data_IF_692174491497
#
_entry.id   IF_692174491497
#
_cell.length_a   1.000
_cell.length_b   1.000
_cell.length_c   1.000
_cell.angle_alpha   90.00
_cell.angle_beta   90.00
_cell.angle_gamma   90.00
#
_symmetry.space_group_name_H-M   'P 1'
#
loop_
_entity.id
_entity.type
_entity.pdbx_description
1 polymer ?
#
# COMPACT_ATOMS: atom_id res chain seq x y z
N UNK A 1 27.72 -16.39 -23.16
CA UNK A 1 27.28 -16.58 -21.61
C UNK A 1 25.99 -15.84 -21.16
N UNK A 2 25.30 -16.29 -20.59
CA UNK A 2 23.74 -15.37 -20.21
C UNK A 2 24.18 -14.42 -19.14
N UNK A 3 23.98 -13.06 -19.68
CA UNK A 3 24.24 -12.69 -18.26
C UNK A 3 23.22 -12.39 -16.72
N UNK A 4 23.89 -12.63 -15.55
CA UNK A 4 23.14 -12.72 -14.91
C UNK A 4 22.98 -11.47 -13.73
N UNK A 5 21.49 -11.54 -12.81
CA UNK A 5 21.65 -10.19 -12.65
C UNK A 5 21.58 -11.07 -10.64
N UNK A 6 21.28 -9.78 -9.78
CA UNK A 6 21.17 -9.63 -8.48
C UNK A 6 19.61 -9.62 -8.02
N UNK A 7 19.37 -10.64 -7.29
CA UNK A 7 18.23 -10.73 -6.45
C UNK A 7 18.18 -11.12 -5.10
N UNK A 8 17.31 -10.47 -4.28
CA UNK A 8 16.85 -11.08 -3.16
C UNK A 8 15.42 -12.03 -3.31
N UNK A 9 15.72 -13.23 -2.25
CA UNK A 9 14.86 -13.92 -2.68
C UNK A 9 14.72 -14.75 -0.59
N UNK A 10 13.52 -14.93 -0.99
CA UNK A 10 12.96 -15.99 1.01
C UNK A 10 12.79 -17.49 0.35
N UNK A 11 13.82 -18.22 0.73
CA UNK A 11 13.84 -19.38 0.83
C UNK A 11 13.05 -20.35 1.65
N UNK A 12 13.23 -19.44 2.81
CA UNK A 12 11.62 -20.00 3.78
C UNK A 12 11.25 -18.45 4.32
N UNK A 13 9.80 -18.87 4.64
CA UNK A 13 8.96 -17.58 5.63
C UNK A 13 9.29 -17.44 6.81
N UNK A 14 10.57 -17.20 7.36
CA UNK A 14 10.91 -17.71 8.66
C UNK A 14 11.38 -16.37 9.48
N UNK A 15 11.16 -15.20 9.00
CA UNK A 15 11.74 -13.99 9.43
C UNK A 15 12.48 -13.42 8.17
N UNK A 16 13.04 -12.22 8.69
CA UNK A 16 13.64 -11.46 7.62
C UNK A 16 15.27 -11.71 7.62
N UNK A 17 16.15 -12.53 8.34
CA UNK A 17 17.21 -13.40 8.80
C UNK A 17 17.15 -14.84 7.52
N UNK A 18 16.13 -15.09 6.62
CA UNK A 18 16.15 -15.77 5.71
C UNK A 18 15.80 -15.08 4.52
N UNK A 19 16.15 -13.47 4.42
CA UNK A 19 16.53 -12.88 3.62
C UNK A 19 17.71 -13.40 3.19
N UNK A 20 18.16 -13.95 1.44
CA UNK A 20 19.02 -13.80 1.06
C UNK A 20 19.25 -13.66 -0.76
N UNK A 21 20.85 -13.31 -0.82
CA UNK A 21 21.22 -12.65 -1.69
C UNK A 21 21.16 -13.48 -3.38
N UNK A 22 20.86 -13.99 -4.18
CA UNK A 22 21.12 -14.40 -5.40
C UNK A 22 21.22 -14.09 -6.33
N UNK A 23 22.51 -14.95 -7.37
CA UNK A 23 22.76 -14.09 -8.89
C UNK A 23 21.72 -15.33 -9.42
N UNK A 24 20.73 -14.94 -10.32
CA UNK A 24 19.66 -15.65 -11.36
C UNK A 24 20.62 -14.85 -12.88
N UNK A 25 19.97 -15.97 -13.49
CA UNK A 25 20.28 -15.77 -15.20
C UNK A 25 19.29 -14.82 -15.60
N UNK A 26 19.67 -13.45 -16.61
CA UNK A 26 18.63 -12.72 -17.05
C UNK A 26 17.74 -13.77 -18.27
N UNK A 27 16.44 -13.45 -18.53
CA UNK A 27 15.59 -13.97 -19.44
C UNK A 27 15.52 -12.86 -20.37
N UNK A 28 14.94 -13.42 -22.02
CA UNK A 28 14.39 -12.69 -22.53
C UNK A 28 13.11 -12.62 -22.70
N UNK A 29 12.28 -11.19 -22.74
CA UNK A 29 10.90 -11.38 -22.68
C UNK A 29 9.98 -11.77 -24.01
N UNK A 30 9.33 -12.74 -23.75
CA UNK A 30 8.58 -13.69 -24.78
C UNK A 30 7.59 -12.79 -25.32
N UNK A 31 6.82 -13.83 -26.14
CA UNK A 31 5.34 -12.77 -26.80
C UNK A 31 4.16 -11.91 -25.83
N UNK A 32 4.50 -10.51 -25.76
CA UNK A 32 2.94 -9.96 -25.14
C UNK A 32 4.00 -9.63 -23.34
N UNK A 33 5.37 -10.08 -23.47
CA UNK A 33 5.99 -9.49 -22.30
C UNK A 33 7.44 -8.63 -22.54
N UNK A 34 7.62 -7.56 -21.96
CA UNK A 34 8.55 -6.79 -21.15
C UNK A 34 9.35 -7.17 -20.42
N UNK A 35 10.75 -6.84 -20.37
CA UNK A 35 11.44 -6.97 -19.73
C UNK A 35 11.96 -5.42 -19.01
N UNK A 36 11.88 -5.33 -17.40
CA UNK A 36 12.39 -4.13 -16.97
C UNK A 36 13.44 -4.17 -16.13
N UNK A 37 14.35 -3.09 -15.86
CA UNK A 37 15.57 -3.01 -15.26
C UNK A 37 14.76 -1.85 -13.78
N UNK A 38 14.55 -2.46 -12.88
CA UNK A 38 14.19 -1.94 -11.88
C UNK A 38 15.12 -0.79 -11.32
N UNK A 39 14.82 0.44 -10.98
CA UNK A 39 15.50 1.13 -10.09
C UNK A 39 14.97 1.47 -8.93
N UNK A 40 13.91 1.16 -8.41
CA UNK A 40 13.53 1.49 -7.17
C UNK A 40 12.53 0.59 -6.83
N UNK A 41 12.51 -0.36 -5.24
CA UNK A 41 11.12 -1.13 -5.05
C UNK A 41 10.90 -0.38 -3.62
N UNK A 42 9.38 -0.50 -3.36
CA UNK A 42 9.31 0.56 -2.04
C UNK A 42 8.52 -0.85 -0.71
N UNK A 43 8.91 -0.80 -0.02
CA UNK A 43 8.47 -1.90 1.27
C UNK A 43 6.80 -1.16 1.70
N UNK A 44 6.38 -2.85 1.80
CA UNK A 44 4.82 -2.42 2.50
C UNK A 44 4.96 -2.98 3.56
N UNK A 45 4.22 -3.23 4.72
CA UNK A 45 3.51 -3.72 5.65
C UNK A 45 3.81 -5.46 5.33
N UNK A 46 2.67 -5.36 4.63
CA UNK A 46 2.96 -6.82 3.83
C UNK A 46 4.29 -7.96 3.41
N UNK A 47 5.21 -7.57 2.86
CA UNK A 47 6.79 -7.70 3.11
C UNK A 47 6.76 -8.52 4.27
N UNK A 48 6.91 -7.06 5.01
CA UNK A 48 6.95 -8.35 6.65
C UNK A 48 6.76 -9.33 7.02
N UNK A 49 4.93 -9.34 6.84
CA UNK A 49 4.14 -10.05 7.35
C UNK A 49 4.81 -11.52 6.11
N UNK A 50 4.76 -11.25 4.73
CA UNK A 50 5.19 -12.56 3.96
C UNK A 50 6.42 -13.05 4.22
N UNK A 51 7.65 -12.09 4.69
CA UNK A 51 8.46 -12.54 5.55
C UNK A 51 8.92 -13.52 6.70
N UNK A 52 7.87 -12.79 7.71
CA UNK A 52 7.46 -14.06 9.25
C UNK A 52 6.96 -15.09 8.39
N UNK A 53 5.79 -15.35 7.40
CA UNK A 53 4.99 -16.46 7.10
C UNK A 53 3.75 -16.13 7.76
N UNK A 54 2.86 -15.63 8.19
CA UNK A 54 2.03 -15.20 8.89
C UNK A 54 1.14 -14.41 7.75
N UNK A 55 1.39 -14.19 6.34
CA UNK A 55 0.44 -13.90 5.30
C UNK A 55 -0.69 -14.77 4.95
N UNK A 56 -2.14 -13.99 5.37
CA UNK A 56 -2.98 -15.08 5.06
C UNK A 56 -3.26 -15.87 3.85
N UNK A 57 -2.89 -15.16 2.23
CA UNK A 57 -3.07 -15.52 0.85
C UNK A 57 -2.30 -16.37 1.00
N UNK A 58 -2.64 -17.55 -0.01
CA UNK A 58 -1.70 -18.16 -0.69
C UNK A 58 -0.42 -18.27 -1.55
N UNK A 59 0.55 -18.53 -1.67
CA UNK A 59 1.69 -18.09 -2.22
C UNK A 59 2.88 -19.15 -1.98
N UNK A 60 3.82 -18.97 -2.95
CA UNK A 60 4.84 -19.96 -3.04
C UNK A 60 5.24 -20.12 -2.05
N UNK A 61 6.40 -21.47 -1.52
CA UNK A 61 6.87 -21.75 -0.11
C UNK A 61 8.40 -20.99 -0.19
N UNK A 62 9.08 -20.42 -1.27
CA UNK A 62 9.99 -20.01 -1.74
C UNK A 62 9.44 -18.71 -3.07
N UNK A 63 9.96 -17.26 -2.56
CA UNK A 63 9.37 -16.20 -2.81
C UNK A 63 10.52 -15.09 -3.23
N UNK A 64 10.49 -14.33 -3.95
CA UNK A 64 10.96 -13.14 -4.34
C UNK A 64 10.08 -11.83 -3.74
N UNK A 65 10.06 -11.22 -2.62
CA UNK A 65 9.18 -10.57 -1.72
C UNK A 65 9.46 -8.84 -2.67
N UNK A 66 8.64 -7.87 -2.24
CA UNK A 66 8.53 -6.91 -3.14
C UNK A 66 7.44 -6.58 -3.83
N UNK A 67 6.62 -5.88 -3.16
CA UNK A 67 5.34 -6.07 -4.71
C UNK A 67 5.18 -4.68 -5.22
N UNK A 68 6.06 -3.74 -5.08
CA UNK A 68 5.72 -2.34 -5.66
C UNK A 68 7.34 -1.75 -6.01
N UNK A 69 7.36 -1.64 -7.36
CA UNK A 69 8.74 -1.49 -8.44
C UNK A 69 8.71 -0.01 -8.97
N UNK A 70 9.33 0.42 -9.76
CA UNK A 70 9.49 1.03 -10.92
C UNK A 70 10.85 1.28 -11.45
N UNK A 71 10.84 1.15 -12.73
CA UNK A 71 12.02 0.72 -13.35
C UNK A 71 11.83 1.76 -14.84
N UNK A 72 13.04 0.88 -15.63
CA UNK A 72 13.00 1.55 -17.14
C UNK A 72 12.80 -0.14 -18.18
N UNK A 73 11.92 0.44 -19.45
CA UNK A 73 11.87 -0.73 -20.05
C UNK A 73 13.43 -1.15 -20.66
N UNK A 74 13.94 -2.43 -20.61
CA UNK A 74 15.18 -2.62 -20.99
C UNK A 74 15.24 -3.29 -22.34
N UNK A 75 13.74 -4.14 -22.69
CA UNK A 75 13.61 -4.91 -23.67
C UNK A 75 12.00 -5.13 -23.57
N UNK A 76 11.84 -5.63 -24.86
CA UNK A 76 10.23 -5.55 -25.41
C UNK A 76 9.89 -6.63 -26.26
N UNK A 77 9.43 -7.44 -25.66
CA UNK A 77 9.05 -8.74 -26.74
C UNK A 77 7.92 -8.85 -27.88
N UNK A 78 7.95 -9.78 -28.62
CA UNK A 78 7.15 -9.64 -29.80
C UNK A 78 5.54 -9.38 -29.47
N UNK A 79 5.00 -8.73 -30.26
CA UNK A 79 3.83 -8.56 -30.49
C UNK A 79 3.88 -7.03 -29.12
N UNK A 80 4.88 -6.42 -28.55
CA UNK A 80 4.70 -5.64 -27.50
C UNK A 80 4.84 -4.26 -28.40
N UNK A 81 3.88 -2.97 -28.30
CA UNK A 81 3.88 -1.60 -29.40
C UNK A 81 3.27 -0.82 -28.76
N UNK A 82 2.83 -1.02 -27.73
CA UNK A 82 2.53 -0.02 -26.62
C UNK A 82 3.75 0.78 -25.63
N UNK A 83 4.78 -0.39 -25.57
CA UNK A 83 6.03 0.21 -24.96
C UNK A 83 7.53 0.27 -26.19
N UNK A 84 8.43 1.05 -25.07
CA UNK A 84 9.70 0.85 -26.19
C UNK A 84 10.68 1.10 -24.92
N UNK A 85 12.08 0.57 -25.29
CA UNK A 85 12.91 0.43 -24.85
C UNK A 85 13.34 2.05 -23.99
N UNK A 86 13.77 2.50 -22.99
CA UNK A 86 13.54 3.92 -22.21
C UNK A 86 12.65 4.14 -21.65
N UNK A 87 11.36 3.67 -21.85
CA UNK A 87 9.93 3.75 -21.09
C UNK A 87 10.07 3.77 -20.33
N UNK A 88 9.92 5.10 -18.66
CA UNK A 88 9.96 4.64 -17.52
C UNK A 88 8.51 4.48 -17.08
N UNK A 89 8.62 3.45 -16.20
CA UNK A 89 7.20 2.46 -15.73
C UNK A 89 7.15 2.13 -14.65
N UNK A 90 5.87 1.74 -13.63
CA UNK A 90 5.92 1.49 -12.29
C UNK A 90 4.76 0.15 -12.33
N UNK A 91 5.07 -0.87 -11.70
CA UNK A 91 4.18 -2.40 -11.50
C UNK A 91 2.92 -2.13 -11.35
N UNK A 92 2.32 -2.77 -11.97
CA UNK A 92 0.34 -2.71 -11.56
C UNK A 92 0.55 -3.83 -10.17
N UNK A 93 0.38 -3.89 -8.60
CA UNK A 93 0.12 -4.37 -7.91
C UNK A 93 -0.30 -5.76 -8.02
N UNK A 94 -1.29 -5.81 -9.02
CA UNK A 94 -2.09 -7.57 -8.93
C UNK A 94 -1.83 -7.29 -10.54
N UNK A 95 -1.23 -8.35 -11.25
CA UNK A 95 -0.74 -7.83 -12.69
C UNK A 95 -2.13 -8.33 -13.53
N UNK A 96 -3.02 -9.11 -13.34
CA UNK A 96 -3.85 -9.08 -14.36
C UNK A 96 -5.27 -8.71 -13.82
N UNK A 97 -5.17 -7.75 -12.94
CA UNK A 97 -6.25 -6.69 -12.42
C UNK A 97 -6.55 -5.58 -13.30
N UNK A 98 -7.09 -5.97 -14.48
CA UNK A 98 -6.84 -4.23 -15.40
C UNK A 98 -7.87 -3.43 -15.05
N UNK A 99 -8.70 -3.75 -14.71
CA UNK A 99 -10.24 -2.71 -14.75
C UNK A 99 -11.53 -4.08 -13.85
N UNK A 100 -12.48 -3.27 -13.47
CA UNK A 100 -13.57 -3.44 -12.54
C UNK A 100 -13.46 -4.51 -11.16
N UNK A 101 -14.19 -5.62 -11.28
CA UNK A 101 -14.27 -6.07 -9.76
C UNK A 101 -13.23 -7.35 -9.82
N UNK A 102 -12.32 -7.26 -8.47
CA UNK A 102 -10.99 -7.97 -8.32
C UNK A 102 -11.96 -9.75 -7.86
N UNK A 103 -11.28 -10.89 -8.64
CA UNK A 103 -11.71 -11.88 -8.80
C UNK A 103 -10.70 -12.98 -7.93
N UNK A 104 -11.19 -13.80 -7.37
CA UNK A 104 -9.96 -14.93 -6.33
C UNK A 104 -9.00 -14.97 -7.90
N UNK A 105 -8.96 -15.36 -8.59
CA UNK A 105 -8.33 -15.80 -9.82
C UNK A 105 -7.23 -14.81 -9.67
N UNK A 106 -7.96 -13.30 -10.46
CA UNK A 106 -7.10 -12.28 -10.24
C UNK A 106 -6.15 -12.30 -9.25
N UNK A 107 -6.83 -12.12 -8.24
CA UNK A 107 -5.94 -11.96 -6.59
C UNK A 107 -4.97 -12.92 -6.33
N UNK A 108 -4.57 -14.06 -6.76
CA UNK A 108 -3.85 -14.81 -7.50
C UNK A 108 -2.59 -14.76 -8.13
N UNK A 109 -2.81 -13.28 -8.44
CA UNK A 109 -1.52 -12.51 -9.54
C UNK A 109 -1.14 -11.46 -8.71
N UNK A 110 -1.06 -11.12 -7.33
CA UNK A 110 -0.25 -9.59 -6.60
C UNK A 110 1.00 -10.37 -6.68
N UNK A 111 2.10 -9.20 -6.50
CA UNK A 111 3.11 -9.36 -6.99
C UNK A 111 4.09 -9.75 -5.00
N UNK A 112 5.08 -10.50 -5.38
CA UNK A 112 5.37 -10.09 -3.81
C UNK A 112 4.86 -11.07 -2.84
N UNK A 113 4.38 -12.05 -3.00
CA UNK A 113 3.49 -12.48 -1.92
C UNK A 113 3.07 -13.94 -2.54
N UNK A 114 2.02 -13.59 -3.59
CA UNK A 114 0.96 -14.36 -4.65
C UNK A 114 2.00 -15.40 -5.58
N UNK A 115 2.48 -14.51 -5.91
CA UNK A 115 3.69 -14.21 -7.19
C UNK A 115 5.00 -13.81 -6.75
N UNK A 116 5.60 -14.23 -7.59
CA UNK A 116 7.48 -13.55 -7.52
C UNK A 116 6.85 -11.86 -7.45
N UNK A 117 7.89 -11.55 -6.61
CA UNK A 117 7.89 -10.08 -6.36
C UNK A 117 9.17 -9.80 -7.22
N UNK A 118 9.59 -7.80 -6.55
CA UNK A 118 10.34 -6.92 -7.48
C UNK A 118 11.66 -6.91 -7.16
N UNK A 119 12.02 -7.54 -5.79
CA UNK A 119 13.71 -6.77 -5.20
C UNK A 119 14.82 -7.82 -5.64
N UNK A 120 15.11 -7.25 -7.02
CA UNK A 120 16.01 -7.41 -7.68
C UNK A 120 15.91 -6.56 -8.95
N UNK A 121 17.21 -6.41 -9.70
CA UNK A 121 17.57 -5.54 -11.04
C UNK A 121 16.43 -5.72 -11.80
N UNK A 122 16.24 -7.04 -12.22
CA UNK A 122 14.69 -6.85 -13.03
C UNK A 122 13.93 -7.67 -12.96
N UNK A 123 12.75 -7.55 -13.71
CA UNK A 123 12.01 -8.05 -13.46
C UNK A 123 10.95 -8.29 -14.98
N UNK A 124 10.16 -9.39 -15.77
CA UNK A 124 10.02 -9.79 -16.53
C UNK A 124 8.31 -9.42 -16.42
N UNK A 125 7.28 -8.67 -16.56
CA UNK A 125 5.88 -7.95 -17.28
C UNK A 125 5.68 -8.60 -18.21
N UNK A 126 3.96 -8.98 -17.73
CA UNK A 126 3.00 -9.12 -19.09
C UNK A 126 3.03 -7.21 -19.66
N UNK A 127 3.09 -6.99 -20.62
CA UNK A 127 2.61 -5.63 -20.93
C UNK A 127 1.64 -4.70 -20.41
N UNK A 128 0.60 -5.32 -19.98
CA UNK A 128 -0.84 -4.89 -19.51
C UNK A 128 -0.53 -4.80 -17.69
N UNK A 129 0.92 -5.23 -16.92
CA UNK A 129 0.80 -5.49 -15.58
C UNK A 129 1.88 -4.23 -15.51
N UNK A 130 2.57 -3.52 -16.24
CA UNK A 130 2.72 -1.88 -15.92
C UNK A 130 2.08 -0.68 -16.41
N UNK A 131 2.43 0.86 -15.55
CA UNK A 131 1.57 1.52 -16.26
C UNK A 131 2.77 2.48 -16.48
N UNK A 132 3.15 3.81 -17.31
CA UNK A 132 3.76 4.92 -17.58
C UNK A 132 3.69 5.64 -16.04
N UNK A 133 5.03 6.30 -15.72
CA UNK A 133 5.48 7.08 -14.71
C UNK A 133 5.44 8.36 -15.41
N UNK A 134 4.52 9.10 -14.35
CA UNK A 134 4.58 11.07 -14.55
C UNK A 134 5.90 11.42 -14.82
N UNK A 135 6.12 12.46 -15.71
CA UNK A 135 7.63 12.97 -15.80
C UNK A 135 8.53 13.43 -14.63
N UNK A 136 7.45 13.95 -13.40
CA UNK A 136 7.95 14.95 -12.41
C UNK A 136 8.23 14.19 -11.16
N UNK A 137 7.96 12.47 -11.19
CA UNK A 137 8.09 11.52 -10.46
C UNK A 137 9.73 10.91 -10.87
N UNK A 138 10.35 10.86 -9.16
CA UNK A 138 11.65 9.63 -9.42
C UNK A 138 10.83 8.45 -9.32
N UNK A 139 12.04 7.61 -9.59
CA UNK A 139 11.55 6.29 -9.70
C UNK A 139 11.36 5.73 -8.40
N UNK A 140 11.86 6.12 -7.58
CA UNK A 140 11.80 5.98 -5.75
C UNK A 140 10.36 6.54 -5.32
N UNK A 141 10.03 7.58 -6.08
CA UNK A 141 8.32 8.12 -5.84
C UNK A 141 7.66 7.66 -6.07
N UNK A 142 8.12 7.09 -7.40
CA UNK A 142 6.97 5.84 -8.43
C UNK A 142 6.53 4.70 -7.77
N UNK A 143 7.92 3.85 -7.20
CA UNK A 143 7.60 2.82 -6.28
C UNK A 143 6.94 2.96 -5.37
N UNK A 144 6.62 4.16 -5.01
CA UNK A 144 5.57 3.95 -3.56
C UNK A 144 4.18 4.02 -3.49
N UNK A 145 4.05 3.95 -5.25
CA UNK A 145 2.60 4.28 -5.34
C UNK A 145 1.43 2.48 -5.59
N UNK A 146 1.89 1.71 -6.39
CA UNK A 146 1.13 0.46 -6.66
C UNK A 146 0.29 0.11 -5.50
N UNK A 147 0.76 -0.14 -4.06
CA UNK A 147 0.23 -0.83 -3.32
C UNK A 147 -0.49 0.63 -2.47
N UNK A 148 0.37 1.45 -1.79
CA UNK A 148 -0.32 2.31 -0.88
C UNK A 148 -1.08 3.24 -1.15
N UNK A 149 -0.57 3.84 -2.57
CA UNK A 149 -1.56 5.03 -2.48
C UNK A 149 -2.57 4.63 -3.71
N UNK A 150 -2.40 3.25 -4.34
CA UNK A 150 -3.81 3.06 -5.07
C UNK A 150 -4.80 2.23 -4.04
N UNK A 151 -4.43 1.87 -3.10
CA UNK A 151 -5.23 1.16 -1.84
C UNK A 151 -5.65 2.49 -1.28
N UNK A 152 -5.41 3.43 -0.70
CA UNK A 152 -6.03 4.93 -0.30
C UNK A 152 -7.10 5.32 -1.24
N UNK A 153 -6.53 5.51 -2.66
CA UNK A 153 -7.03 5.59 -3.79
C UNK A 153 -8.37 4.88 -3.97
N UNK A 154 -9.03 3.19 -3.68
CA UNK A 154 -9.34 3.17 -4.05
C UNK A 154 -10.26 2.87 -2.93
N UNK A 155 -10.19 2.98 -1.47
CA UNK A 155 -10.86 3.62 -0.46
C UNK A 155 -11.75 4.57 -0.15
N UNK A 156 -11.25 5.67 -1.11
CA UNK A 156 -11.96 6.93 -0.84
C UNK A 156 -12.67 7.17 -2.25
N UNK A 157 -12.44 6.24 -3.03
CA UNK A 157 -12.99 6.44 -4.81
C UNK A 157 -13.81 5.13 -5.12
N UNK A 158 -13.24 4.03 -4.36
CA UNK A 158 -13.51 2.59 -5.35
C UNK A 158 -15.31 2.06 -5.19
N UNK A 159 -15.51 2.85 -3.92
CA UNK A 159 -16.86 2.03 -4.05
C UNK A 159 -18.26 3.79 -3.78
N UNK A 160 -17.89 4.52 -2.91
CA UNK A 160 -19.11 5.55 -2.93
C UNK A 160 -17.88 7.02 -3.45
N UNK A 161 -17.49 7.78 -3.82
CA UNK A 161 -16.32 8.80 -3.86
C UNK A 161 -16.50 9.63 -2.91
N UNK A 162 -14.99 9.99 -2.35
CA UNK A 162 -15.20 11.16 -1.82
C UNK A 162 -15.76 12.67 -2.58
N UNK A 163 -16.14 13.78 -1.38
CA UNK A 163 -17.15 14.98 -1.54
C UNK A 163 -16.04 15.93 -1.07
N UNK A 164 -15.72 16.93 -1.06
CA UNK A 164 -15.56 18.33 -0.74
C UNK A 164 -16.06 18.44 0.22
N UNK A 165 -15.85 18.60 1.91
CA UNK A 165 -16.66 19.31 3.02
C UNK A 165 -17.10 17.62 3.45
N UNK A 166 -16.31 16.91 3.22
CA UNK A 166 -16.52 15.14 4.14
C UNK A 166 -15.45 14.75 4.82
N UNK A 167 -15.75 14.42 6.02
CA UNK A 167 -14.78 14.25 6.66
C UNK A 167 -14.24 12.76 6.63
N UNK A 168 -12.64 12.67 6.84
CA UNK A 168 -12.00 11.43 6.66
C UNK A 168 -11.10 10.88 7.81
N UNK A 169 -11.00 9.79 8.54
CA UNK A 169 -10.62 9.51 9.78
C UNK A 169 -8.99 8.60 9.33
N UNK A 170 -8.13 8.88 9.67
CA UNK A 170 -6.73 8.23 8.82
C UNK A 170 -6.22 7.63 10.26
N UNK A 171 -6.27 6.39 10.19
CA UNK A 171 -5.37 5.63 11.50
C UNK A 171 -4.00 5.66 11.11
N UNK A 172 -2.82 5.83 11.97
CA UNK A 172 -1.54 6.52 11.90
C UNK A 172 -0.92 7.25 10.73
N UNK A 173 0.22 7.45 10.45
CA UNK A 173 1.04 7.94 9.53
C UNK A 173 1.94 7.06 8.57
N UNK A 174 1.57 5.72 8.33
CA UNK A 174 2.00 4.92 7.48
C UNK A 174 1.93 5.49 6.14
N UNK A 175 2.44 4.25 4.85
CA UNK A 175 2.24 4.62 3.54
C UNK A 175 0.81 5.04 3.46
N UNK A 176 -0.28 4.04 3.89
CA UNK A 176 -1.69 4.20 3.15
C UNK A 176 -2.19 5.58 4.33
N UNK A 177 -2.26 5.71 4.57
CA UNK A 177 -2.73 6.85 6.01
C UNK A 177 -2.28 8.32 5.20
N UNK A 178 -0.75 8.40 4.99
CA UNK A 178 -0.09 9.62 4.12
C UNK A 178 -0.76 9.99 3.01
N UNK A 179 -1.16 9.04 2.09
CA UNK A 179 -1.66 9.19 0.69
C UNK A 179 -2.92 9.51 0.90
N UNK A 180 -3.82 8.84 1.65
CA UNK A 180 -5.13 8.96 2.15
C UNK A 180 -5.08 9.95 2.55
N UNK A 181 -4.32 10.97 3.15
CA UNK A 181 -4.46 12.45 3.87
C UNK A 181 -4.20 13.48 2.95
N UNK A 182 -3.04 13.38 1.42
CA UNK A 182 -3.07 13.97 0.81
C UNK A 182 -4.08 13.93 -1.03
N UNK A 183 -4.51 13.06 -0.94
CA UNK A 183 -5.80 12.64 -1.15
C UNK A 183 -6.89 13.49 -1.12
N UNK A 184 -7.61 12.95 0.31
CA UNK A 184 -8.31 14.11 0.71
C UNK A 184 -7.98 15.82 0.77
N UNK A 185 -6.92 15.98 1.19
CA UNK A 185 -6.89 16.94 1.29
C UNK A 185 -7.18 17.87 0.19
N UNK A 186 -6.73 17.14 -1.28
CA UNK A 186 -6.53 18.01 -2.67
C UNK A 186 -8.38 17.68 -3.17
N UNK A 187 -8.73 16.90 -2.25
CA UNK A 187 -10.28 16.36 -2.73
C UNK A 187 -11.08 18.19 -1.94
N UNK A 188 -10.31 18.34 -0.93
CA UNK A 188 -10.96 19.58 -0.28
C UNK A 188 -12.26 18.80 0.63
N UNK A 189 -11.57 17.93 1.27
CA UNK A 189 -12.41 16.83 2.63
C UNK A 189 -11.21 17.34 3.48
N UNK A 190 -12.24 17.09 4.97
CA UNK A 190 -11.49 17.98 6.09
C UNK A 190 -10.80 16.08 6.26
N UNK A 191 -9.72 16.14 7.20
CA UNK A 191 -8.84 15.50 8.00
C UNK A 191 -8.80 15.67 9.16
N UNK A 192 -8.95 14.06 10.11
CA UNK A 192 -8.63 13.50 11.47
C UNK A 192 -7.20 12.48 11.40
N UNK A 193 -6.32 13.06 11.42
CA UNK A 193 -4.97 11.80 11.44
C UNK A 193 -4.72 11.58 13.47
N UNK A 194 -5.03 10.29 13.36
CA UNK A 194 -4.52 9.63 14.97
C UNK A 194 -3.00 9.64 14.62
N UNK A 195 -1.98 9.47 16.01
CA UNK A 195 -1.29 8.82 15.84
C UNK A 195 -0.34 8.52 17.61
N UNK A 196 0.80 7.98 17.46
CA UNK A 196 1.12 7.90 18.96
C UNK A 196 2.21 9.19 19.42
N UNK A 197 2.57 9.99 18.05
CA UNK A 197 3.61 11.01 18.47
C UNK A 197 3.22 12.11 17.64
N UNK A 198 3.23 13.44 18.56
CA UNK A 198 2.98 14.65 17.86
C UNK A 198 4.16 14.92 17.08
N UNK A 199 5.38 15.00 16.76
CA UNK A 199 5.89 14.70 15.77
C UNK A 199 5.62 14.52 14.65
N UNK A 200 5.22 13.56 14.59
CA UNK A 200 4.27 12.55 13.64
C UNK A 200 2.78 13.33 12.98
N UNK A 201 2.58 14.04 14.10
CA UNK A 201 0.74 14.98 14.18
C UNK A 201 1.71 16.31 12.79
N UNK A 202 2.37 16.98 13.66
CA UNK A 202 2.75 17.77 13.11
C UNK A 202 2.99 17.41 11.53
N UNK A 203 3.79 16.79 11.32
CA UNK A 203 4.26 16.38 9.65
C UNK A 203 3.11 16.19 9.17
N UNK A 204 1.85 15.30 9.76
CA UNK A 204 0.70 15.03 9.02
C UNK A 204 0.06 16.42 8.62
N UNK A 205 0.50 17.89 9.45
CA UNK A 205 -0.66 18.86 9.48
C UNK A 205 0.20 19.57 8.56
N UNK A 206 1.53 19.25 8.24
CA UNK A 206 2.26 19.90 6.93
C UNK A 206 2.12 19.25 6.14
N UNK A 207 1.55 18.07 5.63
CA UNK A 207 0.67 17.63 4.67
C UNK A 207 -0.62 17.70 4.49
N UNK A 208 -1.41 18.90 4.93
CA UNK A 208 -2.77 19.41 4.62
C UNK A 208 -3.76 19.01 5.92
N UNK A 209 -3.13 17.98 7.04
CA UNK A 209 -3.89 17.58 7.89
C UNK A 209 -4.98 19.01 8.64
N UNK A 210 -6.18 18.18 8.84
CA UNK A 210 -6.77 19.40 9.62
C UNK A 210 -7.10 19.31 11.08
N UNK A 211 -7.55 18.33 11.72
CA UNK A 211 -6.93 17.83 12.86
C UNK A 211 -5.93 16.55 13.14
N UNK A 212 -5.40 16.64 14.19
CA UNK A 212 -5.12 15.38 14.92
C UNK A 212 -5.05 15.18 15.99
N UNK A 213 -5.10 13.84 16.57
CA UNK A 213 -5.53 13.07 17.65
C UNK A 213 -4.19 12.43 18.40
N UNK A 214 -3.42 12.82 19.50
CA UNK A 214 -2.35 11.54 19.85
C UNK A 214 -3.47 10.61 20.75
N UNK A 215 -3.30 9.62 20.33
CA UNK A 215 -4.33 8.13 21.14
C UNK A 215 -3.65 7.95 22.51
N UNK A 216 -2.00 8.15 22.58
CA UNK A 216 -1.73 8.06 23.76
C UNK A 216 -1.72 9.02 25.16
N UNK A 217 -2.21 10.00 24.02
CA UNK A 217 -3.34 11.65 25.34
C UNK A 217 -3.97 11.13 25.40
N UNK A 218 -4.99 11.05 24.73
CA UNK A 218 -6.11 11.16 24.03
C UNK A 218 -6.76 9.31 24.04
N UNK A 219 -6.99 8.48 24.69
CA UNK A 219 -7.16 7.09 24.65
C UNK A 219 -8.12 7.11 24.32
N UNK A 220 -9.14 7.59 24.23
CA UNK A 220 -10.61 7.71 23.61
C UNK A 220 -10.47 8.82 21.85
N UNK A 221 -9.86 8.31 21.41
CA UNK A 221 -9.80 9.07 20.12
C UNK A 221 -10.91 9.25 19.40
N UNK A 222 -11.99 7.82 19.37
CA UNK A 222 -13.23 7.73 18.94
C UNK A 222 -14.56 9.26 19.24
N UNK A 223 -14.01 9.15 20.58
CA UNK A 223 -15.19 9.95 21.40
C UNK A 223 -14.59 11.52 20.84
N UNK A 224 -12.89 11.70 21.06
CA UNK A 224 -12.41 13.55 20.20
C UNK A 224 -12.81 13.48 19.11
N UNK A 225 -13.04 12.35 18.15
CA UNK A 225 -13.33 12.44 16.49
C UNK A 225 -14.91 12.82 16.83
N UNK A 226 -15.42 11.90 17.48
CA UNK A 226 -17.17 13.04 17.33
C UNK A 226 -17.12 14.12 17.46
N UNK A 227 -16.59 14.75 19.28
CA UNK A 227 -16.38 15.70 19.18
C UNK A 227 -16.02 16.71 18.28
N UNK A 228 -14.69 16.94 17.33
CA UNK A 228 -14.73 17.35 16.58
C UNK A 228 -15.32 17.69 15.37
N UNK A 229 -16.43 16.38 15.13
CA UNK A 229 -17.08 16.39 14.10
C UNK A 229 -18.90 17.14 14.46
N UNK A 230 -18.51 17.50 15.90
CA UNK A 230 -19.58 18.01 16.65
C UNK A 230 -20.73 16.93 16.78
N UNK A 231 -20.22 15.83 17.16
CA UNK A 231 -21.55 14.73 17.38
C UNK A 231 -22.20 14.09 15.63
N UNK A 232 -21.68 14.65 14.86
CA UNK A 232 -21.88 13.51 13.63
C UNK A 232 -21.33 12.78 13.06
N UNK A 233 -19.89 11.99 13.25
CA UNK A 233 -19.40 11.18 13.27
C UNK A 233 -18.49 11.86 12.32
N UNK A 234 -17.85 11.03 11.59
CA UNK A 234 -17.09 11.16 10.27
C UNK A 234 -17.35 10.23 9.16
N UNK A 235 -17.00 10.82 8.01
CA UNK A 235 -17.72 9.89 6.62
C UNK A 235 -17.20 8.82 6.30
N UNK A 236 -15.89 8.60 6.56
CA UNK A 236 -14.88 7.93 5.59
C UNK A 236 -13.67 7.16 7.06
N UNK A 237 -13.58 6.42 7.08
CA UNK A 237 -12.38 5.76 7.80
C UNK A 237 -11.42 4.87 7.38
N UNK A 238 -10.22 5.66 7.13
CA UNK A 238 -8.95 3.97 6.72
C UNK A 238 -8.38 3.66 7.79
N UNK A 239 -8.95 1.84 8.40
CA UNK A 239 -8.71 1.56 9.23
C UNK A 239 -7.40 0.46 8.58
N UNK A 240 -7.10 0.32 9.28
CA UNK A 240 -5.42 -0.01 9.37
C UNK A 240 -4.90 -0.59 10.59
N UNK A 241 -5.65 -0.62 11.72
CA UNK A 241 -5.16 -1.52 12.80
C UNK A 241 -5.44 -2.61 12.85
N UNK A 242 -6.74 -3.09 12.53
CA UNK A 242 -7.51 -4.42 12.71
C UNK A 242 -8.45 -4.33 13.66
N UNK A 243 -8.66 -5.82 14.16
CA UNK A 243 -9.70 -6.45 15.21
C UNK A 243 -9.50 -5.35 16.54
N UNK A 244 -8.59 -4.09 17.03
CA UNK A 244 -8.29 -4.21 18.33
C UNK A 244 -8.60 -2.09 18.12
N UNK A 245 -8.58 -2.25 16.57
CA UNK A 245 -9.06 -0.73 16.69
C UNK A 245 -10.64 -0.53 15.66
N UNK A 246 -11.20 -1.49 15.28
CA UNK A 246 -12.55 -1.68 14.99
C UNK A 246 -13.89 -1.03 15.68
N UNK A 247 -13.76 -1.50 16.84
CA UNK A 247 -14.70 -1.03 17.97
C UNK A 247 -15.13 0.28 17.82
N UNK A 248 -13.77 1.23 17.90
CA UNK A 248 -13.17 2.81 17.97
C UNK A 248 -13.46 3.48 16.72
N UNK A 249 -13.79 2.56 15.77
CA UNK A 249 -13.30 2.76 13.96
C UNK A 249 -15.29 3.27 13.91
N UNK A 250 -16.23 1.86 14.54
CA UNK A 250 -17.93 1.97 15.06
C UNK A 250 -18.18 3.21 15.58
N UNK A 251 -17.76 3.70 16.91
CA UNK A 251 -17.68 4.60 17.32
C UNK A 251 -17.84 6.15 16.81
N UNK A 252 -16.50 6.00 15.83
CA UNK A 252 -15.77 7.46 15.50
C UNK A 252 -16.65 7.56 13.73
N UNK A 253 -17.37 6.48 13.76
CA UNK A 253 -18.01 6.51 12.14
C UNK A 253 -19.37 7.79 12.13
N UNK A 254 -19.82 8.54 11.40
CA UNK A 254 -21.06 9.15 11.08
C UNK A 254 -22.36 7.71 10.42
N UNK A 255 -23.41 8.41 10.42
CA UNK A 255 -24.33 7.32 9.83
C UNK A 255 -23.85 8.07 8.56
N UNK A 256 -24.53 6.82 7.53
CA UNK A 256 -23.79 6.33 6.46
C UNK A 256 -22.63 6.24 5.92
N UNK A 257 -21.87 6.55 6.78
CA UNK A 257 -20.52 6.62 7.21
C UNK A 257 -19.96 5.24 6.01
N UNK A 258 -18.36 5.01 5.86
CA UNK A 258 -18.07 3.86 5.29
C UNK A 258 -16.23 3.70 6.10
N UNK A 259 -16.42 2.56 6.50
CA UNK A 259 -14.97 1.81 7.25
C UNK A 259 -14.55 0.67 6.53
N UNK A 260 -13.52 1.09 5.88
CA UNK A 260 -12.26 0.55 4.56
C UNK A 260 -11.22 0.47 5.36
N UNK A 261 -11.66 -1.18 5.69
CA UNK A 261 -10.60 -2.34 6.75
C UNK A 261 -9.83 -2.44 5.51
N UNK A 262 -8.25 -2.02 5.64
CA UNK A 262 -7.52 -2.81 4.79
C UNK A 262 -6.35 -3.34 5.29
N UNK A 263 -6.20 -3.08 6.49
CA UNK A 263 -4.51 -3.41 7.56
C UNK A 263 -5.15 -4.39 8.97
N UNK A 264 -4.49 -4.80 9.25
CA UNK A 264 -4.28 -5.53 10.90
C UNK A 264 -2.66 -5.34 11.17
N UNK A 265 -2.71 -4.13 11.74
CA UNK A 265 -1.26 -3.71 11.87
C UNK A 265 -1.16 -4.22 13.56
N UNK A 266 -2.28 -4.04 14.28
CA UNK A 266 -2.14 -4.27 15.84
C UNK A 266 -2.36 -5.93 15.66
N UNK A 267 -2.78 -6.89 15.08
CA UNK A 267 -1.90 -8.22 15.35
C UNK A 267 -1.73 -8.69 13.28
N UNK A 268 -0.22 -8.65 13.69
CA UNK A 268 0.38 -9.61 12.26
C UNK A 268 0.23 -10.63 11.75
N UNK A 269 -0.70 -11.51 12.80
CA UNK A 269 -0.96 -12.81 12.82
C UNK A 269 -2.15 -12.92 13.19
N UNK A 270 -3.39 -12.34 12.36
CA UNK A 270 -4.61 -12.64 12.44
C UNK A 270 -4.95 -13.98 12.39
N UNK A 271 -4.68 -15.03 11.97
CA UNK A 271 -4.96 -16.41 11.40
C UNK A 271 -4.35 -17.40 12.79
N UNK A 272 -3.17 -17.05 13.47
CA UNK A 272 -2.67 -17.73 14.08
C UNK A 272 -3.49 -18.06 15.67
N UNK A 273 -3.19 -19.55 15.54
CA UNK A 273 -3.29 -20.37 16.41
C UNK A 273 -3.38 -20.07 17.99
N UNK A 274 -4.51 -19.93 18.66
CA UNK A 274 -4.80 -19.68 20.09
C UNK A 274 -4.91 -18.58 20.62
N UNK A 275 -5.18 -17.31 19.71
CA UNK A 275 -5.53 -15.77 20.05
C UNK A 275 -7.11 -15.59 20.27
N UNK A 276 -7.54 -16.00 21.02
CA UNK A 276 -9.30 -14.89 21.02
C UNK A 276 -9.32 -14.17 20.21
N UNK A 277 -9.18 -13.81 19.17
CA UNK A 277 -9.52 -12.41 19.02
C UNK A 277 -10.46 -11.95 18.35
N UNK A 278 -11.68 -12.01 19.36
CA UNK A 278 -12.63 -11.73 19.03
C UNK A 278 -13.17 -9.95 18.83
N UNK A 279 -13.34 -9.83 17.66
CA UNK A 279 -13.63 -8.67 17.25
C UNK A 279 -15.10 -7.63 17.96
N UNK A 280 -15.14 -6.40 17.56
CA UNK A 280 -16.62 -6.28 17.80
C UNK A 280 -17.76 -7.09 16.84
N UNK A 281 -19.08 -7.17 17.09
CA UNK A 281 -20.14 -7.83 16.60
C UNK A 281 -20.65 -6.85 15.59
N UNK A 282 -19.62 -6.68 14.28
CA UNK A 282 -19.45 -5.48 13.21
C UNK A 282 -20.88 -5.69 12.65
N UNK A 283 -21.91 -7.28 12.72
CA UNK A 283 -22.94 -6.80 11.45
C UNK A 283 -24.20 -5.98 12.73
N UNK A 284 -23.70 -6.57 13.80
CA UNK A 284 -24.91 -4.86 14.76
C UNK A 284 -24.61 -3.78 15.08
N UNK A 285 -22.81 -3.47 14.70
CA UNK A 285 -22.73 -2.17 15.19
C UNK A 285 -22.81 -1.77 13.09
N UNK A 286 -22.53 -2.28 11.82
CA UNK A 286 -23.06 -1.89 11.29
C UNK A 286 -24.18 -1.54 11.07
N UNK A 287 -25.28 -1.48 11.30
CA UNK A 287 -26.97 -1.80 11.06
C UNK A 287 -27.30 -0.49 12.33
N UNK A 288 -26.55 -0.53 13.62
CA UNK A 288 -26.78 0.51 14.37
C UNK A 288 -26.59 1.92 13.82
N UNK A 289 -25.00 2.34 12.96
CA UNK A 289 -24.16 2.98 12.63
C UNK A 289 -25.22 3.40 11.05
N UNK A 290 -25.97 2.63 10.70
CA UNK A 290 -26.11 2.62 9.25
C UNK A 290 -25.09 2.83 8.24
N UNK A 291 -23.93 1.93 8.47
CA UNK A 291 -22.46 2.25 7.84
C UNK A 291 -22.36 0.84 6.88
N UNK A 292 -21.33 1.43 6.06
CA UNK A 292 -20.42 0.22 5.12
C UNK A 292 -19.49 0.07 5.94
N UNK A 293 -19.64 -1.50 6.17
CA UNK A 293 -18.08 -1.88 6.24
C UNK A 293 -17.77 -2.61 5.04
N UNK A 294 -16.64 -2.26 5.00
CA UNK A 294 -15.79 -2.55 3.21
C UNK A 294 -14.06 -3.47 3.66
N UNK A 295 -13.81 -4.36 3.35
CA UNK A 295 -12.73 -4.54 2.40
C UNK A 295 -11.80 -4.56 1.40
N UNK A 296 -11.00 -3.59 1.73
CA UNK A 296 -10.22 -3.52 0.35
C UNK A 296 -8.55 -3.71 0.33
N UNK A 297 -8.73 -4.62 -0.58
CA UNK A 297 -7.47 -4.73 -1.55
C UNK A 297 -6.55 -4.31 -2.88
N UNK A 298 -5.92 -3.08 -2.64
CA UNK A 298 -5.51 -2.16 -3.60
C UNK A 298 -6.24 -1.58 -4.45
N UNK A 299 -6.44 -2.20 -5.81
CA UNK A 299 -7.01 -1.49 -6.92
C UNK A 299 -6.36 -1.92 -8.05
N UNK A 300 -7.12 -1.58 -9.31
CA UNK A 300 -7.06 -2.15 -10.66
C UNK A 300 -5.90 -1.00 -11.55
N UNK A 301 -5.55 -1.55 -12.23
CA UNK A 301 -4.70 -0.88 -13.32
C UNK A 301 -5.69 0.72 -13.75
N UNK A 302 -6.95 0.35 -13.92
CA UNK A 302 -7.90 1.06 -14.45
C UNK A 302 -7.70 2.63 -13.36
N UNK A 303 -7.83 2.24 -12.18
CA UNK A 303 -7.78 2.66 -10.88
C UNK A 303 -6.63 3.31 -10.88
N UNK A 304 -4.89 2.89 -11.19
CA UNK A 304 -3.94 3.39 -11.08
C UNK A 304 -3.92 4.74 -12.02
N UNK A 305 -4.19 4.33 -13.24
CA UNK A 305 -4.52 5.26 -14.45
C UNK A 305 -4.66 7.03 -14.11
N UNK A 306 -6.44 6.41 -12.93
CA UNK A 306 -6.99 7.70 -12.82
C UNK A 306 -6.31 8.20 -11.24
N UNK A 307 -6.02 7.66 -10.58
CA UNK A 307 -5.22 8.18 -9.48
C UNK A 307 -4.01 9.02 -10.37
N UNK A 308 -3.03 8.30 -11.30
CA UNK A 308 -1.45 8.84 -11.57
C UNK A 308 -2.18 10.06 -12.69
N UNK A 309 -2.79 10.56 -12.69
CA UNK A 309 -4.11 11.54 -13.48
C UNK A 309 -4.14 12.75 -12.93
N UNK A 310 -4.98 12.55 -11.71
CA UNK A 310 -5.24 13.27 -10.06
C UNK A 310 -3.70 13.89 -9.87
N UNK A 311 -3.07 12.88 -9.14
CA UNK A 311 -1.22 12.89 -8.77
C UNK A 311 -0.64 13.82 -9.80
N UNK A 312 -0.69 14.06 -11.02
CA UNK A 312 -0.10 14.48 -12.20
C UNK A 312 -0.56 16.18 -12.01
N UNK A 313 -1.68 16.21 -11.74
CA UNK A 313 -2.54 17.41 -12.24
C UNK A 313 -2.50 18.38 -10.79
N UNK A 314 -2.30 17.14 -9.81
CA UNK A 314 -2.45 18.28 -8.46
C UNK A 314 -0.61 18.16 -7.92
N UNK A 315 0.51 17.66 -8.56
CA UNK A 315 1.55 17.36 -8.37
C UNK A 315 2.09 16.75 -6.91
N UNK A 316 1.07 15.67 -7.00
CA UNK A 316 1.11 15.28 -5.48
C UNK A 316 2.62 13.72 -5.64
N UNK A 317 3.49 14.17 -4.04
CA UNK A 317 4.55 13.77 -4.35
C UNK A 317 4.52 13.03 -2.98
N UNK A 318 4.90 11.71 -2.93
CA UNK A 318 4.91 10.40 -1.62
C UNK A 318 5.69 10.99 -0.87
N UNK A 319 5.43 10.48 0.60
CA UNK A 319 6.53 10.76 1.45
C UNK A 319 6.75 9.61 1.67
N UNK A 320 8.77 10.00 1.49
CA UNK A 320 10.02 8.52 2.13
C UNK A 320 9.95 9.39 3.01
N UNK A 321 10.38 8.13 4.03
CA UNK A 321 10.84 8.19 5.45
C UNK A 321 12.22 8.05 5.42
N UNK A 322 12.91 7.04 4.35
CA UNK A 322 13.99 6.91 3.82
C UNK A 322 14.33 6.00 2.96
N UNK A 323 15.49 6.18 2.08
CA UNK A 323 15.65 5.33 1.30
C UNK A 323 17.49 4.55 1.57
N UNK A 324 17.22 3.40 1.33
CA UNK A 324 18.22 2.10 1.75
C UNK A 324 18.91 1.83 0.24
N UNK A 325 20.08 1.26 0.16
CA UNK A 325 20.58 1.17 -0.66
C UNK A 325 20.49 -0.81 -1.10
N UNK A 326 20.48 -0.98 -2.03
CA UNK A 326 20.51 -2.45 -2.34
C UNK A 326 20.58 -3.34 -1.25
N UNK A 327 22.23 -3.58 -1.03
CA UNK A 327 23.05 -4.26 -0.09
C UNK A 327 22.29 -3.90 1.39
N UNK A 328 21.61 -2.93 1.77
CA UNK A 328 20.91 -2.69 3.13
C UNK A 328 19.53 -3.20 3.04
N UNK A 329 18.86 -3.67 2.14
CA UNK A 329 17.98 -4.46 2.20
C UNK A 329 17.23 -4.98 3.91
N UNK A 330 18.04 -5.94 4.42
CA UNK A 330 17.59 -6.23 5.66
C UNK A 330 17.30 -5.43 6.83
N UNK A 331 17.88 -4.25 7.13
CA UNK A 331 18.11 -3.16 7.67
C UNK A 331 16.79 -2.14 7.01
N UNK A 332 16.55 -2.54 5.93
CA UNK A 332 15.13 -1.39 5.44
C UNK A 332 14.14 -2.68 5.98
N UNK A 333 13.75 -3.85 6.31
CA UNK A 333 12.77 -4.56 6.99
C UNK A 333 12.97 -5.05 8.23
N UNK A 334 13.65 -4.14 8.94
CA UNK A 334 14.39 -3.60 10.26
C UNK A 334 13.46 -2.60 10.35
N UNK A 335 13.48 -1.72 9.77
CA UNK A 335 12.64 -0.42 9.91
C UNK A 335 11.14 -0.05 9.73
N UNK A 336 11.47 -1.00 8.55
CA UNK A 336 9.69 -1.04 8.24
C UNK A 336 9.30 -1.68 9.70
N UNK A 337 9.55 -2.58 9.89
CA UNK A 337 8.90 -4.07 11.43
C UNK A 337 9.00 -3.12 12.65
N UNK A 338 9.85 -1.78 12.99
CA UNK A 338 10.10 -0.68 14.16
C UNK A 338 8.54 -0.15 13.97
N UNK A 339 8.42 0.44 13.10
CA UNK A 339 6.87 0.79 13.12
C UNK A 339 7.31 2.56 13.50
N UNK A 340 8.43 2.68 13.43
CA UNK A 340 8.94 4.52 13.50
C UNK A 340 8.47 5.81 12.56
N UNK A 341 8.93 4.55 11.65
CA UNK A 341 8.88 5.55 9.82
C UNK A 341 6.91 6.44 10.04
N UNK A 342 7.23 7.10 8.73
CA UNK A 342 6.37 8.05 8.35
C UNK A 342 6.31 7.75 6.59
N UNK A 343 5.00 7.51 6.08
CA UNK A 343 5.52 7.39 4.55
C UNK A 343 5.89 6.03 4.40
N UNK A 344 6.66 6.09 3.19
CA UNK A 344 7.12 4.88 2.63
C UNK A 344 8.75 4.58 2.94
N UNK A 345 9.17 3.30 3.04
CA UNK A 345 10.73 3.09 2.79
C UNK A 345 11.09 2.61 1.54
N UNK A 346 12.24 2.64 1.15
CA UNK A 346 12.35 2.38 -0.35
C UNK A 346 13.43 2.06 0.04
N UNK A 347 13.89 0.56 -1.12
CA UNK A 347 15.00 0.50 -1.52
C UNK A 347 15.60 0.41 -2.76
N UNK A 348 16.70 1.22 -3.29
CA UNK A 348 17.33 1.75 -4.21
C UNK A 348 18.09 0.78 -5.54
N UNK A 349 17.40 0.15 -6.07
CA UNK A 349 18.40 -0.94 -7.14
C UNK A 349 19.29 -0.31 -7.94
N UNK A 350 20.43 -0.77 -8.04
CA UNK A 350 21.73 -0.38 -8.85
C UNK A 350 21.07 0.16 -10.14
#
# INVERSE_FOLDING_TARGET
>A
MSSTFKQYWLPEKKGFDSLQLRNVPKETPRLGQILVRLKAVSLNWRDGIVAIGTYPFPGPDAVVPGSDGAGIVEEVGEGVTEWKVGDRVLANFTQDHIAGRLTRDIGLTQLGGEQQGLLGEFFIFPKTGVVKIPDYLSFEEASCLPCAALTAWNALYGLTPLRPGQTVLLQGTGGVSTFALQIAHVAGAKTIVTSSSDEKLEKAKALGATFGINYRKTADWAAEAMRITGGKGVDYIIEVGGTLTLQASFDAIGFNGQINCIGHITNPDPLGAGKDLRGPDASFLALDRLCVVRGVVVGSREQLQDMLDCFEAKKIRPVIDSVFSFDKTREAYDHLWSSTHTGKIVIQIP
#
